data_IF_918742000469
#
_entry.id   IF_918742000469
#
_cell.length_a   1.000
_cell.length_b   1.000
_cell.length_c   1.000
_cell.angle_alpha   90.00
_cell.angle_beta   90.00
_cell.angle_gamma   90.00
#
_symmetry.space_group_name_H-M   'P 1'
#
loop_
_entity.id
_entity.type
_entity.pdbx_description
1 polymer ?
#
# COMPACT_ATOMS: atom_id res chain seq x y z
N UNK A 1 8.97 1.47 15.18
CA UNK A 1 9.62 1.25 16.58
C UNK A 1 10.91 0.38 17.20
N UNK A 2 11.51 1.51 17.80
CA UNK A 2 13.27 1.43 18.02
C UNK A 2 12.97 -0.05 18.88
N UNK A 3 13.67 -0.92 18.78
CA UNK A 3 14.24 -2.51 19.74
C UNK A 3 14.99 -2.00 20.29
N UNK A 4 14.59 -2.55 22.06
CA UNK A 4 15.51 -2.44 22.99
C UNK A 4 16.90 -4.03 22.73
N UNK A 5 17.86 -3.24 23.68
CA UNK A 5 18.99 -4.43 23.77
C UNK A 5 18.31 -5.89 24.17
N UNK A 6 17.60 -5.24 25.56
CA UNK A 6 17.26 -6.73 25.91
C UNK A 6 16.43 -7.54 25.17
N UNK A 7 15.21 -6.43 24.28
CA UNK A 7 14.50 -7.67 23.12
C UNK A 7 15.46 -8.25 21.90
N UNK A 8 16.58 -7.42 21.93
CA UNK A 8 17.42 -8.03 20.79
C UNK A 8 18.21 -9.34 21.46
N UNK A 9 18.19 -9.59 22.75
CA UNK A 9 19.07 -11.12 23.34
C UNK A 9 17.72 -11.55 23.37
N UNK A 10 16.62 -11.68 23.99
CA UNK A 10 15.33 -12.17 23.90
C UNK A 10 15.08 -13.33 22.64
N UNK A 11 15.51 -12.73 21.06
CA UNK A 11 15.21 -12.74 20.00
C UNK A 11 16.24 -13.94 19.74
N UNK A 12 17.82 -13.29 19.76
CA UNK A 12 18.56 -14.52 19.98
C UNK A 12 18.23 -15.60 20.74
N UNK A 13 17.90 -15.82 21.74
CA UNK A 13 17.19 -16.94 22.34
C UNK A 13 16.44 -17.69 21.83
N UNK A 14 14.99 -17.12 21.45
CA UNK A 14 14.29 -17.39 20.87
C UNK A 14 14.97 -18.22 19.30
N UNK A 15 15.66 -17.69 18.58
CA UNK A 15 16.11 -18.22 17.44
C UNK A 15 16.84 -19.40 17.42
N UNK A 16 17.77 -19.71 18.41
CA UNK A 16 18.76 -20.43 18.64
C UNK A 16 18.59 -21.16 19.18
N UNK A 17 17.04 -21.33 20.29
CA UNK A 17 16.87 -22.09 21.59
C UNK A 17 18.16 -22.50 22.51
N UNK A 18 19.30 -21.27 22.66
CA UNK A 18 19.93 -21.27 23.44
C UNK A 18 19.83 -20.31 24.91
N UNK A 19 20.16 -21.10 25.53
CA UNK A 19 20.24 -20.07 27.35
C UNK A 19 21.55 -19.29 26.84
N UNK A 20 21.03 -18.27 27.92
CA UNK A 20 22.87 -16.93 28.15
C UNK A 20 24.10 -17.82 27.68
N UNK A 21 23.97 -18.62 29.03
CA UNK A 21 25.34 -19.32 29.63
C UNK A 21 25.84 -20.37 28.21
N UNK A 22 24.87 -20.70 27.13
CA UNK A 22 24.96 -21.21 25.96
C UNK A 22 25.62 -20.67 24.82
N UNK A 23 24.76 -19.48 24.56
CA UNK A 23 25.01 -18.53 23.72
C UNK A 23 26.64 -17.62 24.08
N UNK A 24 26.92 -17.59 25.04
CA UNK A 24 28.14 -17.09 25.82
C UNK A 24 29.31 -18.19 25.39
N UNK A 25 28.56 -19.04 25.26
CA UNK A 25 30.11 -20.31 25.22
C UNK A 25 30.43 -20.46 23.46
N UNK A 26 29.46 -20.30 22.66
CA UNK A 26 28.85 -21.05 21.32
C UNK A 26 29.47 -19.59 20.48
N UNK A 27 29.37 -18.39 20.77
CA UNK A 27 29.44 -17.42 20.25
C UNK A 27 30.80 -16.63 20.89
N UNK A 28 31.33 -17.02 21.93
CA UNK A 28 32.18 -16.21 22.58
C UNK A 28 32.12 -15.15 23.16
N UNK A 29 31.15 -14.96 23.66
CA UNK A 29 30.48 -13.42 24.26
C UNK A 29 30.73 -14.10 26.23
N UNK A 30 31.60 -13.00 26.39
CA UNK A 30 31.88 -12.92 27.91
C UNK A 30 30.63 -12.66 29.01
N UNK A 31 30.03 -13.49 29.70
CA UNK A 31 29.22 -13.61 30.30
C UNK A 31 28.57 -12.58 31.09
N UNK A 32 29.53 -11.83 31.73
CA UNK A 32 29.18 -10.64 31.96
C UNK A 32 28.83 -9.40 31.02
N UNK A 33 29.23 -9.54 29.83
CA UNK A 33 28.71 -8.83 28.83
C UNK A 33 27.21 -8.96 28.59
N UNK A 34 26.78 -10.46 28.44
CA UNK A 34 25.28 -11.07 28.14
C UNK A 34 24.80 -10.50 29.81
N UNK A 35 24.86 -10.68 30.80
CA UNK A 35 23.96 -10.31 32.28
C UNK A 35 24.01 -8.70 31.68
N UNK A 36 24.86 -7.94 31.35
CA UNK A 36 24.79 -6.25 31.41
C UNK A 36 23.59 -6.14 29.95
N UNK A 37 23.64 -6.63 28.87
CA UNK A 37 22.78 -7.15 27.59
C UNK A 37 20.89 -7.25 28.72
N UNK A 38 21.14 -8.51 28.92
CA UNK A 38 20.26 -8.71 29.76
C UNK A 38 19.13 -7.68 30.77
N UNK A 39 20.25 -6.71 31.34
CA UNK A 39 19.19 -5.60 32.61
C UNK A 39 19.56 -4.36 31.57
N UNK A 40 19.93 -4.24 30.43
CA UNK A 40 19.38 -3.19 29.52
C UNK A 40 20.41 -1.75 30.16
N UNK A 41 21.26 -2.39 30.90
CA UNK A 41 22.54 -1.56 31.22
C UNK A 41 23.88 -0.92 30.20
N UNK A 42 23.81 -1.83 29.32
CA UNK A 42 24.58 -1.31 28.26
C UNK A 42 24.28 -1.70 26.88
N UNK A 43 24.61 -0.78 26.03
CA UNK A 43 24.01 -1.26 24.64
C UNK A 43 25.48 -2.41 23.75
N UNK A 44 25.07 -2.84 23.43
CA UNK A 44 25.91 -3.88 22.09
C UNK A 44 27.16 -3.28 22.27
N UNK A 45 28.27 -4.39 22.24
CA UNK A 45 29.59 -3.65 21.20
C UNK A 45 29.15 -3.68 19.75
N UNK A 46 29.85 -3.12 18.71
CA UNK A 46 30.32 -3.38 17.37
C UNK A 46 29.84 -4.76 16.91
N UNK A 47 30.98 -5.65 17.82
CA UNK A 47 31.24 -7.14 17.39
C UNK A 47 29.94 -7.81 18.06
N UNK A 48 29.46 -7.70 19.18
CA UNK A 48 28.60 -8.36 19.52
C UNK A 48 26.77 -7.95 18.37
N UNK A 49 26.95 -7.12 18.26
CA UNK A 49 25.85 -6.26 17.67
C UNK A 49 25.96 -6.99 16.10
N UNK A 50 26.77 -6.93 15.58
CA UNK A 50 26.70 -7.69 14.53
C UNK A 50 26.85 -9.09 14.70
N UNK A 51 27.42 -9.85 15.29
CA UNK A 51 26.91 -11.45 15.71
C UNK A 51 25.63 -11.42 15.99
N UNK A 52 24.73 -10.13 16.85
CA UNK A 52 23.32 -10.13 16.88
C UNK A 52 22.22 -10.48 15.49
N UNK A 53 23.07 -9.29 14.79
CA UNK A 53 22.22 -9.25 13.86
C UNK A 53 22.29 -10.33 12.06
N UNK A 54 23.67 -11.29 12.59
CA UNK A 54 23.71 -12.02 11.68
C UNK A 54 23.05 -13.55 12.31
N UNK A 55 22.73 -13.64 13.60
CA UNK A 55 21.66 -15.10 13.75
C UNK A 55 20.30 -14.11 13.38
N UNK A 56 19.96 -13.14 13.93
CA UNK A 56 18.88 -12.38 13.89
C UNK A 56 18.24 -12.19 12.09
N UNK A 57 19.65 -12.51 11.50
CA UNK A 57 19.03 -11.87 9.75
C UNK A 57 18.65 -10.93 9.72
N UNK A 58 19.20 -9.61 10.36
CA UNK A 58 18.84 -8.34 10.11
C UNK A 58 20.27 -7.21 10.25
N UNK A 59 19.95 -5.74 9.53
CA UNK A 59 20.87 -5.19 8.78
C UNK A 59 21.65 -4.88 10.28
N UNK A 60 23.46 -5.02 10.54
CA UNK A 60 24.04 -5.10 11.70
C UNK A 60 24.18 -3.59 11.89
N UNK A 61 23.77 -2.43 11.22
CA UNK A 61 23.66 -0.96 11.00
C UNK A 61 22.58 -0.67 11.79
N UNK A 62 20.91 -1.25 11.44
CA UNK A 62 20.03 -0.66 12.71
C UNK A 62 20.44 -1.02 14.00
N UNK A 63 20.85 -3.13 14.38
CA UNK A 63 21.22 -3.29 16.00
C UNK A 63 22.08 -2.09 16.66
N UNK A 64 23.01 -2.01 15.44
CA UNK A 64 24.03 -1.09 16.29
C UNK A 64 23.12 0.72 16.76
N UNK A 65 22.34 0.95 15.93
CA UNK A 65 22.20 1.83 15.91
C UNK A 65 20.83 2.00 17.18
N UNK A 66 20.20 1.20 17.21
CA UNK A 66 18.60 0.70 17.82
C UNK A 66 19.23 0.94 19.35
N UNK A 67 20.28 -0.20 19.87
CA UNK A 67 21.22 -0.25 21.35
C UNK A 67 21.65 1.15 21.55
N UNK A 68 22.20 1.36 20.86
CA UNK A 68 23.36 3.31 21.10
C UNK A 68 22.13 4.01 21.21
N UNK A 69 21.21 4.53 20.68
CA UNK A 69 19.78 5.20 20.97
C UNK A 69 19.38 4.70 22.07
N UNK A 70 19.29 3.39 22.60
CA UNK A 70 18.75 2.93 23.95
C UNK A 70 19.08 3.59 25.03
N UNK A 71 20.51 2.85 24.76
CA UNK A 71 21.37 3.73 25.93
C UNK A 71 21.77 5.05 26.18
N UNK A 72 21.71 5.85 24.99
CA UNK A 72 21.79 6.95 24.99
C UNK A 72 20.53 7.93 26.02
N UNK A 73 19.68 6.91 25.50
CA UNK A 73 18.03 7.71 26.65
C UNK A 73 18.24 7.27 27.80
N UNK A 74 18.92 6.29 28.32
CA UNK A 74 18.81 5.67 29.76
C UNK A 74 20.01 6.38 30.26
N UNK A 75 21.07 6.95 29.05
CA UNK A 75 22.09 7.52 30.26
C UNK A 75 21.82 9.24 30.42
N UNK A 76 20.69 9.39 29.77
CA UNK A 76 20.67 11.09 29.47
C UNK A 76 21.14 11.71 28.78
N UNK A 77 21.97 11.56 28.03
CA UNK A 77 22.74 11.72 26.88
C UNK A 77 22.00 12.39 25.57
N UNK A 78 21.07 13.27 25.67
CA UNK A 78 20.31 14.15 24.49
C UNK A 78 21.22 14.52 23.56
N UNK A 79 22.39 14.88 23.01
CA UNK A 79 23.03 14.39 21.83
C UNK A 79 23.33 13.21 21.09
N UNK A 80 23.37 12.43 21.86
CA UNK A 80 24.12 11.16 21.44
C UNK A 80 23.00 10.31 21.06
N UNK A 81 21.59 10.99 21.68
CA UNK A 81 19.87 10.12 22.01
C UNK A 81 19.99 10.69 20.08
N UNK A 82 19.88 12.02 19.96
CA UNK A 82 19.52 12.80 18.78
C UNK A 82 20.29 12.23 17.48
N UNK A 83 21.83 12.13 17.68
CA UNK A 83 22.57 11.51 16.70
C UNK A 83 22.14 10.39 15.88
N UNK A 84 21.60 9.15 17.12
CA UNK A 84 21.74 7.81 16.54
C UNK A 84 19.74 7.58 16.14
N UNK A 85 19.18 8.82 16.90
CA UNK A 85 17.70 8.75 15.81
C UNK A 85 18.12 9.77 14.43
N UNK A 86 19.45 10.43 13.87
CA UNK A 86 19.30 10.30 12.57
C UNK A 86 19.87 9.69 12.12
N UNK A 87 20.52 8.70 12.41
CA UNK A 87 21.17 7.92 12.35
C UNK A 87 20.46 6.30 11.83
N UNK A 88 19.20 6.09 12.60
CA UNK A 88 18.13 5.24 12.36
C UNK A 88 16.94 5.68 11.68
N UNK A 89 16.92 6.66 11.37
CA UNK A 89 16.00 7.30 10.44
C UNK A 89 16.95 7.65 8.91
N UNK A 90 18.14 7.35 9.04
CA UNK A 90 19.07 7.53 7.74
C UNK A 90 19.17 6.05 7.21
N UNK A 91 19.21 5.03 8.11
CA UNK A 91 19.08 3.75 7.96
C UNK A 91 18.05 2.83 7.50
N UNK A 92 16.72 3.65 7.83
CA UNK A 92 15.30 3.48 7.95
C UNK A 92 14.67 3.96 6.81
N UNK A 93 15.65 5.16 5.97
CA UNK A 93 15.58 5.77 4.78
C UNK A 93 15.79 5.31 3.97
N UNK A 94 17.53 4.49 3.58
CA UNK A 94 18.00 3.46 3.16
C UNK A 94 17.26 2.61 2.47
N UNK A 95 15.89 1.92 3.48
CA UNK A 95 14.82 1.05 2.85
C UNK A 95 14.46 1.75 1.79
N UNK A 96 14.54 1.11 0.58
CA UNK A 96 14.49 1.57 -0.83
C UNK A 96 12.77 2.24 -1.08
N UNK A 97 12.94 3.65 -1.25
CA UNK A 97 11.58 3.99 -1.40
C UNK A 97 10.77 3.10 -2.07
N UNK A 98 9.42 2.58 -2.01
CA UNK A 98 8.95 2.27 -2.91
C UNK A 98 8.10 3.08 -3.72
N UNK A 99 8.27 2.67 -4.99
CA UNK A 99 7.88 3.16 -6.55
C UNK A 99 6.44 2.78 -7.18
N UNK A 100 5.73 3.66 -7.21
CA UNK A 100 4.20 2.98 -7.32
C UNK A 100 4.07 3.84 -8.66
N UNK A 101 3.78 3.45 -9.81
CA UNK A 101 3.10 3.92 -10.79
C UNK A 101 1.78 4.18 -11.24
N UNK A 102 1.05 5.53 -11.58
CA UNK A 102 -0.33 5.72 -11.28
C UNK A 102 -0.78 5.53 -12.47
N UNK A 103 -1.63 4.60 -13.30
CA UNK A 103 -2.36 4.47 -14.42
C UNK A 103 -3.51 4.91 -14.53
N UNK A 104 -3.21 6.55 -14.83
CA UNK A 104 -4.41 7.29 -15.63
C UNK A 104 -5.24 6.51 -16.71
N UNK A 105 -6.03 5.78 -16.75
CA UNK A 105 -6.61 4.59 -17.81
C UNK A 105 -7.90 5.03 -18.22
N UNK A 106 -7.80 5.18 -19.97
CA UNK A 106 -9.05 5.26 -20.65
C UNK A 106 -9.79 4.29 -21.26
N UNK A 107 -10.35 3.61 -20.23
CA UNK A 107 -11.07 2.10 -21.01
C UNK A 107 -12.14 2.11 -21.80
N UNK A 108 -12.46 1.24 -22.32
CA UNK A 108 -13.70 1.11 -23.24
C UNK A 108 -14.98 0.17 -22.58
N UNK A 109 -16.04 0.71 -22.06
CA UNK A 109 -16.55 0.03 -21.36
C UNK A 109 -17.18 -0.96 -22.57
N UNK A 110 -17.00 -2.51 -21.94
CA UNK A 110 -17.58 -3.55 -22.30
C UNK A 110 -16.44 -4.65 -23.21
N UNK A 111 -15.30 -3.80 -23.81
CA UNK A 111 -14.09 -4.35 -24.22
C UNK A 111 -13.36 -4.77 -23.60
N UNK A 112 -13.35 -5.71 -22.42
CA UNK A 112 -12.93 -6.23 -21.13
C UNK A 112 -11.12 -7.03 -21.70
N UNK A 113 -11.04 -7.26 -22.82
CA UNK A 113 -10.36 -8.09 -23.36
C UNK A 113 -9.36 -6.98 -23.74
N UNK A 114 -9.63 -6.15 -24.85
CA UNK A 114 -8.99 -4.49 -24.70
C UNK A 114 -8.03 -4.18 -24.02
N UNK A 115 -9.25 -3.82 -22.86
CA UNK A 115 -8.58 -3.60 -21.25
C UNK A 115 -7.89 -3.64 -20.66
N UNK A 116 -7.59 -5.28 -20.61
CA UNK A 116 -6.72 -6.42 -20.14
C UNK A 116 -5.89 -6.37 -21.06
N UNK A 117 -5.51 -6.19 -21.80
CA UNK A 117 -4.02 -6.03 -22.62
C UNK A 117 -3.41 -4.90 -22.77
N UNK A 118 -4.30 -3.85 -22.36
CA UNK A 118 -3.12 -2.06 -22.22
C UNK A 118 -3.32 -2.29 -21.04
N UNK A 119 -3.86 -2.78 -20.17
CA UNK A 119 -3.43 -2.95 -18.64
C UNK A 119 -2.16 -3.62 -18.67
N UNK A 120 -1.89 -4.70 -19.51
CA UNK A 120 -0.27 -5.67 -19.35
C UNK A 120 0.59 -5.14 -19.86
N UNK A 121 0.28 -4.38 -20.99
CA UNK A 121 0.78 -3.59 -21.65
C UNK A 121 2.07 -2.36 -20.47
N UNK A 122 0.77 -1.94 -20.06
CA UNK A 122 0.99 -0.44 -18.53
C UNK A 122 2.10 -1.54 -17.73
N UNK A 123 1.59 -2.44 -17.52
CA UNK A 123 2.40 -3.69 -16.17
C UNK A 123 3.59 -3.74 -16.42
N UNK A 124 3.63 -4.13 -17.66
CA UNK A 124 4.92 -4.11 -18.18
C UNK A 124 6.01 -3.00 -18.22
N UNK A 125 5.73 -2.21 -18.92
CA UNK A 125 6.20 -0.20 -19.07
C UNK A 125 6.24 -0.42 -18.04
N UNK A 126 5.85 -0.42 -16.46
CA UNK A 126 5.78 0.17 -14.97
C UNK A 126 6.72 -1.14 -14.57
N UNK A 127 7.26 -2.35 -14.67
CA UNK A 127 8.18 -3.22 -14.24
C UNK A 127 9.17 -3.03 -14.68
N UNK A 128 9.21 -2.61 -15.94
CA UNK A 128 10.99 -2.27 -16.80
C UNK A 128 11.32 -1.09 -16.23
N UNK A 129 10.40 -0.07 -15.92
CA UNK A 129 10.94 1.07 -14.52
C UNK A 129 11.43 0.73 -13.38
N UNK A 130 10.74 -0.26 -13.10
CA UNK A 130 11.34 -0.76 -11.63
C UNK A 130 10.05 -0.36 -10.77
N UNK A 131 8.78 0.36 -11.27
CA UNK A 131 8.15 -0.03 -10.05
C UNK A 131 7.61 -1.07 -9.34
N UNK A 132 7.39 -0.72 -8.50
CA UNK A 132 7.27 -2.22 -7.46
C UNK A 132 5.27 -2.03 -7.35
N UNK A 133 4.84 -0.97 -7.52
CA UNK A 133 3.61 -1.36 -7.39
C UNK A 133 2.58 -0.81 -8.77
N UNK A 134 1.85 -0.70 -9.43
CA UNK A 134 1.25 -0.09 -10.28
C UNK A 134 -0.42 -0.08 -9.85
N UNK A 135 -1.02 0.96 -9.91
CA UNK A 135 -2.63 0.99 -9.50
C UNK A 135 -3.09 1.70 -10.93
N UNK A 136 -4.20 0.99 -11.00
CA UNK A 136 -5.50 1.19 -12.13
C UNK A 136 -6.51 2.10 -11.36
N UNK A 137 -7.57 2.46 -12.42
CA UNK A 137 -8.53 3.36 -11.74
C UNK A 137 -9.79 2.05 -10.86
N UNK A 138 -10.94 2.91 -10.74
CA UNK A 138 -12.63 1.88 -10.11
C UNK A 138 -12.93 1.16 -11.76
N UNK A 139 -12.92 -0.02 -11.32
CA UNK A 139 -13.28 -0.60 -13.30
C UNK A 139 -12.53 -0.56 -14.00
N UNK A 140 -11.68 -0.38 -14.21
CA UNK A 140 -10.53 -0.23 -14.58
C UNK A 140 -10.81 -1.36 -16.22
N UNK A 141 -11.23 -2.71 -15.77
CA UNK A 141 -10.62 -4.02 -16.45
C UNK A 141 -11.88 -3.72 -17.51
N UNK A 142 -13.79 -3.54 -17.00
CA UNK A 142 -14.97 -3.45 -17.32
C UNK A 142 -14.89 -2.11 -18.21
N UNK A 143 -14.42 -1.39 -18.03
CA UNK A 143 -14.57 0.32 -18.37
C UNK A 143 -16.16 0.88 -16.85
N UNK A 144 -16.01 1.98 -16.76
CA UNK A 144 -17.24 2.75 -16.31
C UNK A 144 -18.11 3.87 -17.04
N UNK A 145 -19.12 3.58 -16.49
CA UNK A 145 -20.06 2.59 -16.06
C UNK A 145 -20.41 1.47 -16.98
N UNK A 146 -20.21 0.43 -16.79
CA UNK A 146 -20.59 -0.76 -17.41
C UNK A 146 -22.18 -1.20 -17.13
N UNK A 147 -23.29 -0.45 -15.91
CA UNK A 147 -24.65 -0.48 -16.38
C UNK A 147 -25.05 -2.03 -16.64
N UNK A 148 -26.25 -2.55 -17.01
CA UNK A 148 -27.22 -3.47 -17.64
C UNK A 148 -26.03 -4.85 -18.07
N UNK A 149 -25.09 -4.34 -18.43
CA UNK A 149 -23.93 -5.60 -18.67
C UNK A 149 -23.75 -6.13 -17.20
N UNK A 150 -23.56 -5.69 -16.20
CA UNK A 150 -23.07 -6.42 -15.01
C UNK A 150 -24.41 -7.80 -15.30
N UNK A 151 -25.28 -7.30 -15.44
CA UNK A 151 -26.65 -8.52 -15.48
C UNK A 151 -26.15 -9.99 -16.40
N UNK A 152 -25.36 -9.71 -16.57
CA UNK A 152 -24.84 -10.90 -18.20
C UNK A 152 -23.61 -11.98 -17.28
N UNK A 153 -24.25 -12.76 -17.41
CA UNK A 153 -23.18 -13.83 -16.98
C UNK A 153 -22.17 -14.08 -17.64
N UNK A 154 -22.07 -14.14 -18.74
CA UNK A 154 -21.43 -13.91 -20.30
C UNK A 154 -19.98 -12.85 -20.06
N UNK A 155 -20.47 -11.84 -19.49
CA UNK A 155 -19.98 -10.65 -19.08
C UNK A 155 -18.91 -10.74 -18.15
N UNK A 156 -19.34 -11.24 -16.82
CA UNK A 156 -18.76 -11.65 -15.76
C UNK A 156 -18.25 -12.77 -15.76
N UNK A 157 -18.13 -13.97 -16.63
CA UNK A 157 -17.10 -14.79 -16.90
C UNK A 157 -15.89 -14.58 -17.61
N UNK A 158 -16.27 -13.62 -18.58
CA UNK A 158 -15.11 -12.37 -19.41
C UNK A 158 -14.26 -11.79 -18.82
N UNK A 159 -14.30 -11.46 -17.32
CA UNK A 159 -14.15 -10.65 -16.41
C UNK A 159 -12.84 -11.64 -15.65
N UNK A 160 -13.64 -12.58 -15.01
CA UNK A 160 -12.69 -13.62 -14.24
C UNK A 160 -11.68 -13.93 -15.33
N UNK A 161 -11.81 -14.46 -16.73
CA UNK A 161 -11.57 -15.19 -17.43
C UNK A 161 -9.93 -14.12 -17.99
N UNK A 162 -10.33 -12.98 -18.23
CA UNK A 162 -8.54 -11.95 -17.92
C UNK A 162 -8.08 -11.30 -16.71
N UNK A 163 -9.19 -11.53 -16.06
CA UNK A 163 -8.14 -11.68 -14.54
C UNK A 163 -6.99 -12.66 -14.25
N UNK A 164 -7.58 -13.77 -14.40
CA UNK A 164 -6.94 -14.89 -14.83
C UNK A 164 -5.64 -15.08 -15.73
N UNK A 165 -6.03 -14.78 -16.70
CA UNK A 165 -4.85 -14.23 -18.35
C UNK A 165 -3.81 -13.37 -17.78
N UNK A 166 -4.38 -12.13 -16.90
CA UNK A 166 -3.72 -11.49 -16.05
C UNK A 166 -2.54 -11.62 -14.98
N UNK A 167 -3.25 -12.55 -14.19
CA UNK A 167 -2.07 -13.55 -13.27
C UNK A 167 -1.23 -13.90 -13.77
N UNK A 168 -1.25 -14.77 -14.88
CA UNK A 168 -0.62 -15.56 -15.70
C UNK A 168 -0.04 -15.10 -16.44
N UNK A 169 0.04 -13.81 -16.97
CA UNK A 169 0.81 -13.13 -17.67
C UNK A 169 2.28 -12.16 -17.21
N UNK A 170 1.70 -11.48 -16.07
CA UNK A 170 2.16 -10.04 -15.79
C UNK A 170 3.37 -10.47 -15.03
N UNK A 171 4.68 -9.82 -14.86
CA UNK A 171 5.75 -9.60 -14.23
C UNK A 171 5.87 -10.52 -13.07
N UNK A 172 6.05 -11.61 -11.78
CA UNK A 172 5.87 -12.21 -10.83
C UNK A 172 6.83 -10.68 -9.72
N UNK A 173 7.25 -9.97 -10.10
CA UNK A 173 8.17 -8.75 -8.92
C UNK A 173 7.62 -7.37 -8.82
N UNK A 174 6.32 -7.53 -9.60
CA UNK A 174 5.33 -5.94 -9.54
C UNK A 174 4.19 -6.72 -8.64
N UNK A 175 3.84 -5.76 -8.08
CA UNK A 175 2.24 -5.75 -7.46
C UNK A 175 1.20 -5.01 -8.70
N UNK A 176 0.02 -5.17 -8.57
CA UNK A 176 -0.88 -4.94 -9.42
C UNK A 176 -2.38 -4.45 -8.38
N UNK A 177 -2.70 -2.93 -8.69
CA UNK A 177 -3.78 -2.97 -7.92
C UNK A 177 -4.77 -2.14 -8.76
N UNK A 178 -6.15 -3.08 -8.81
CA UNK A 178 -7.25 -2.26 -10.09
C UNK A 178 -8.01 -2.98 -9.81
N UNK A 179 -9.20 -1.83 -10.37
CA UNK A 179 -10.65 -2.36 -10.05
C UNK A 179 -11.31 -3.36 -11.04
N UNK A 180 -12.04 -3.94 -10.62
CA UNK A 180 -12.87 -4.84 -11.75
C UNK A 180 -13.88 -5.12 -10.50
N UNK A 181 -15.80 -5.79 -11.67
CA UNK A 181 -16.54 -6.00 -11.10
C UNK A 181 -16.25 -7.47 -10.38
N UNK A 182 -16.47 -8.65 -8.77
CA UNK A 182 -16.21 -9.43 -8.42
C UNK A 182 -17.51 -9.85 -7.74
N UNK A 183 -17.70 -11.43 -8.10
CA UNK A 183 -19.12 -12.09 -7.54
C UNK A 183 -18.95 -12.99 -6.67
N UNK A 184 -19.32 -13.39 -5.63
CA UNK A 184 -19.77 -13.98 -5.03
C UNK A 184 -20.97 -14.63 -4.31
N UNK A 185 -21.09 -15.82 -4.61
CA UNK A 185 -22.43 -16.33 -4.51
C UNK A 185 -23.41 -15.61 -5.77
N UNK A 186 -24.82 -15.08 -5.26
CA UNK A 186 -25.82 -14.13 -5.96
C UNK A 186 -25.44 -12.80 -5.86
N UNK A 187 -24.68 -12.07 -4.90
CA UNK A 187 -23.97 -11.01 -5.41
C UNK A 187 -22.60 -10.38 -5.73
N UNK A 188 -22.53 -9.23 -6.38
CA UNK A 188 -22.13 -8.65 -7.30
C UNK A 188 -21.48 -7.34 -6.61
N UNK A 189 -20.26 -7.13 -6.49
CA UNK A 189 -19.50 -5.91 -6.16
C UNK A 189 -18.02 -5.58 -6.68
N UNK A 190 -18.71 -4.28 -6.69
CA UNK A 190 -17.81 -3.22 -7.65
C UNK A 190 -16.49 -3.45 -6.24
N UNK A 191 -15.19 -3.85 -7.16
CA UNK A 191 -14.16 -4.06 -6.33
C UNK A 191 -12.88 -4.02 -6.77
N UNK A 192 -11.24 -3.98 -5.92
CA UNK A 192 -10.24 -3.88 -5.93
C UNK A 192 -9.25 -4.92 -5.91
N UNK A 193 -8.94 -5.38 -7.14
CA UNK A 193 -8.46 -6.41 -6.93
C UNK A 193 -6.66 -6.51 -6.55
N UNK A 194 -6.06 -6.92 -5.65
CA UNK A 194 -4.82 -7.31 -5.35
C UNK A 194 -3.43 -8.44 -6.23
N UNK A 195 -3.17 -8.29 -6.95
CA UNK A 195 -2.08 -8.73 -7.56
C UNK A 195 -0.76 -9.06 -7.27
N UNK A 196 -0.21 -10.36 -6.10
CA UNK A 196 1.53 -9.92 -5.89
C UNK A 196 1.51 -11.74 -6.56
N UNK A 197 2.80 -11.69 -6.97
CA UNK A 197 3.90 -12.62 -7.39
C UNK A 197 2.52 -13.79 -8.05
N UNK A 198 2.13 -13.16 -8.84
CA UNK A 198 1.05 -13.99 -10.23
C UNK A 198 -0.30 -14.65 -9.72
N UNK A 199 -0.65 -14.06 -8.63
CA UNK A 199 -1.85 -14.89 -8.07
C UNK A 199 -2.70 -13.01 -7.16
N UNK A 200 -3.91 -13.56 -7.09
CA UNK A 200 -4.86 -12.55 -6.15
C UNK A 200 -4.83 -12.36 -5.16
N UNK A 201 -4.19 -11.90 -4.18
CA UNK A 201 -3.76 -12.02 -2.63
C UNK A 201 -4.86 -11.62 -1.91
N UNK A 202 -5.98 -10.88 -2.42
CA UNK A 202 -7.13 -9.98 -1.95
C UNK A 202 -7.92 -9.56 -2.95
N UNK A 203 -9.42 -9.57 -2.84
CA UNK A 203 -10.17 -8.23 -3.34
C UNK A 203 -11.06 -7.34 -2.28
N UNK A 204 -10.64 -6.64 -2.48
CA UNK A 204 -11.42 -4.99 -1.43
C UNK A 204 -13.02 -5.39 -2.16
N UNK A 205 -13.99 -4.91 -1.52
CA UNK A 205 -15.53 -4.86 -2.06
C UNK A 205 -15.94 -3.31 -1.48
N UNK A 206 -16.14 -2.42 -2.29
CA UNK A 206 -16.73 -1.22 -2.21
C UNK A 206 -17.32 -1.01 -1.17
N UNK A 207 -17.39 -0.07 -0.22
CA UNK A 207 -18.46 -0.04 1.02
C UNK A 207 -20.02 1.05 0.83
N UNK A 208 -19.00 2.03 -0.13
CA UNK A 208 -20.51 3.17 0.10
C UNK A 208 -20.65 2.96 -1.17
N UNK A 209 -21.88 2.64 -1.70
CA UNK A 209 -22.31 2.74 -3.12
C UNK A 209 -23.08 3.85 -3.61
N UNK A 210 -22.48 4.89 -4.28
CA UNK A 210 -23.64 6.17 -4.73
C UNK A 210 -24.99 5.67 -5.77
N UNK A 211 -26.00 6.28 -5.01
CA UNK A 211 -27.02 6.26 -6.08
C UNK A 211 -28.06 7.37 -6.20
N UNK A 212 -27.08 8.22 -6.37
CA UNK A 212 -27.06 9.91 -6.88
C UNK A 212 -26.75 10.67 -8.35
N UNK A 213 -27.44 11.49 -8.76
CA UNK A 213 -26.96 12.28 -9.93
C UNK A 213 -26.78 11.24 -11.09
N UNK A 214 -25.13 10.64 -11.40
CA UNK A 214 -25.30 9.68 -12.44
C UNK A 214 -25.02 8.57 -12.44
N UNK A 215 -24.88 8.15 -11.02
CA UNK A 215 -24.68 6.86 -10.16
C UNK A 215 -26.04 6.12 -9.75
N UNK A 216 -26.19 5.04 -10.11
CA UNK A 216 -27.10 3.62 -9.49
C UNK A 216 -25.99 2.45 -9.02
N UNK A 217 -25.31 2.57 -8.72
CA UNK A 217 -24.43 1.74 -8.28
C UNK A 217 -25.13 0.66 -7.19
N UNK A 218 -26.25 1.20 -6.39
CA UNK A 218 -27.08 0.13 -5.24
C UNK A 218 -28.13 -0.91 -6.54
N UNK A 219 -28.32 -0.44 -7.97
CA UNK A 219 -28.97 -1.46 -8.63
C UNK A 219 -28.87 -2.72 -8.53
N UNK A 220 -26.73 -2.30 -8.85
CA UNK A 220 -25.97 -3.17 -9.33
C UNK A 220 -24.76 -4.07 -8.56
N UNK A 221 -24.87 -3.54 -7.70
CA UNK A 221 -23.88 -4.03 -6.65
C UNK A 221 -24.03 -4.28 -4.83
N UNK A 222 -23.63 -5.16 -4.12
CA UNK A 222 -23.89 -5.10 -2.97
C UNK A 222 -22.03 -4.52 -2.11
N UNK A 223 -22.99 -3.96 -0.85
CA UNK A 223 -21.22 -2.93 -0.61
C UNK A 223 -20.61 -4.10 0.42
N UNK A 224 -19.77 -3.82 0.78
CA UNK A 224 -18.68 -4.58 1.24
C UNK A 224 -19.08 -3.90 2.86
N UNK A 225 -17.70 -4.94 3.50
CA UNK A 225 -17.90 -4.34 5.00
C UNK A 225 -16.12 -4.74 5.62
N UNK A 226 -15.58 -5.11 4.81
CA UNK A 226 -14.11 -5.19 5.45
C UNK A 226 -12.81 -4.04 5.05
N UNK A 227 -12.13 -4.09 5.35
CA UNK A 227 -11.39 -3.26 5.30
C UNK A 227 -9.80 -3.80 4.78
N UNK A 228 -9.37 -3.22 3.50
CA UNK A 228 -8.05 -3.83 2.93
C UNK A 228 -6.92 -3.33 2.86
N UNK A 229 -5.81 -4.06 3.51
CA UNK A 229 -4.57 -3.00 3.66
C UNK A 229 -4.10 -4.25 3.30
N UNK A 230 -2.62 -3.92 2.68
CA UNK A 230 -1.51 -5.10 1.87
C UNK A 230 -0.33 -4.28 2.42
N UNK A 231 1.24 -5.26 2.43
CA UNK A 231 1.98 -4.58 2.23
C UNK A 231 2.67 -4.76 1.02
N UNK A 232 3.95 -3.37 0.54
CA UNK A 232 4.64 -3.68 -0.52
C UNK A 232 5.90 -2.53 -0.05
N UNK A 233 7.00 -3.54 -0.39
CA UNK A 233 8.18 -2.85 -0.14
C UNK A 233 8.14 -1.87 1.24
N UNK A 234 7.76 -2.67 2.60
CA UNK A 234 7.51 -2.41 3.95
C UNK A 234 6.74 -1.21 3.92
N UNK A 235 5.98 -1.23 2.74
CA UNK A 235 5.06 0.07 3.05
C UNK A 235 3.43 -0.20 2.86
N UNK A 236 2.87 -0.12 3.95
CA UNK A 236 1.43 -0.76 4.15
C UNK A 236 0.80 0.52 3.23
N UNK A 237 -0.02 0.01 2.36
CA UNK A 237 -0.94 0.54 1.25
C UNK A 237 -2.20 0.34 2.11
N UNK A 238 -3.32 0.94 2.35
CA UNK A 238 -4.95 1.17 2.87
C UNK A 238 -5.19 1.07 1.67
N UNK A 239 -6.27 0.56 0.89
CA UNK A 239 -6.97 0.61 -0.10
C UNK A 239 -8.86 0.99 -0.26
N UNK A 240 -9.21 1.83 -0.83
CA UNK A 240 -10.82 2.49 -1.08
C UNK A 240 -11.27 2.47 -2.13
N UNK A 241 -12.26 2.60 -2.56
CA UNK A 241 -13.09 3.36 -3.88
C UNK A 241 -13.90 4.13 -4.10
N UNK A 242 -13.18 4.87 -4.80
CA UNK A 242 -14.28 6.54 -5.09
C UNK A 242 -15.18 6.78 -3.75
N UNK A 243 -16.28 6.24 -3.80
CA UNK A 243 -17.46 7.56 -2.20
C UNK A 243 -16.72 6.98 -1.04
N UNK A 244 -15.95 5.90 -1.12
CA UNK A 244 -15.74 5.67 0.31
C UNK A 244 -14.49 6.13 0.87
N UNK A 245 -14.48 7.03 0.49
CA UNK A 245 -13.25 8.28 0.97
C UNK A 245 -14.45 9.25 1.42
N UNK A 246 -15.28 9.26 0.90
CA UNK A 246 -16.37 10.95 1.20
C UNK A 246 -17.06 10.46 2.63
N UNK A 247 -17.27 9.98 2.95
CA UNK A 247 -18.25 8.92 3.97
C UNK A 247 -17.44 8.88 5.14
N UNK A 248 -17.49 9.36 6.27
CA UNK A 248 -16.99 8.76 7.56
C UNK A 248 -17.54 6.88 7.66
N UNK A 249 -16.69 6.34 7.91
CA UNK A 249 -16.32 5.01 7.96
C UNK A 249 -15.55 4.16 7.55
N UNK A 250 -15.71 3.76 6.23
CA UNK A 250 -15.22 2.63 5.36
C UNK A 250 -13.02 3.77 5.36
N UNK A 251 -13.09 5.12 5.26
CA UNK A 251 -11.77 5.79 5.61
C UNK A 251 -11.10 6.16 6.80
N UNK A 252 -11.98 5.76 7.62
CA UNK A 252 -11.78 6.33 9.22
C UNK A 252 -11.09 4.74 10.16
N UNK A 253 -11.82 3.71 9.92
CA UNK A 253 -11.55 2.61 10.11
C UNK A 253 -10.11 1.86 8.92
N UNK A 254 -9.97 1.99 8.24
CA UNK A 254 -8.60 2.18 7.43
C UNK A 254 -7.65 3.11 7.74
N UNK A 255 -7.58 3.89 7.88
CA UNK A 255 -6.88 5.24 8.53
C UNK A 255 -6.18 5.01 10.03
N UNK A 256 -7.13 3.91 11.04
CA UNK A 256 -7.27 3.46 12.35
C UNK A 256 -6.10 2.39 12.20
N UNK A 257 -6.13 1.99 11.09
CA UNK A 257 -4.68 0.03 10.95
C UNK A 257 -3.92 0.60 10.50
N UNK A 258 -3.33 1.81 11.18
CA UNK A 258 -1.85 2.35 11.06
C UNK A 258 -1.33 2.32 9.64
N UNK A 259 -1.73 2.64 8.31
CA UNK A 259 -1.13 2.61 7.26
C UNK A 259 -0.34 3.61 6.81
N UNK A 260 0.40 3.47 6.39
CA UNK A 260 1.66 4.30 5.32
C UNK A 260 0.78 5.51 4.51
N UNK A 261 -0.22 4.31 3.47
CA UNK A 261 -0.37 5.00 2.30
C UNK A 261 -1.81 4.65 1.70
N UNK A 262 -2.62 5.86 1.61
CA UNK A 262 -3.95 4.97 1.14
C UNK A 262 -4.60 5.51 -0.42
N UNK A 263 -4.50 4.67 -0.73
CA UNK A 263 -4.80 4.28 -2.55
C UNK A 263 -6.29 4.42 -2.65
N UNK A 264 -7.03 5.37 -3.36
CA UNK A 264 -7.99 5.44 -3.77
C UNK A 264 -8.58 5.34 -5.42
N UNK A 265 -8.88 4.06 -5.85
CA UNK A 265 -9.55 4.04 -7.01
C UNK A 265 -10.56 4.88 -7.35
N UNK A 266 -10.63 5.21 -8.54
CA UNK A 266 -11.77 6.31 -8.75
C UNK A 266 -12.58 6.39 -10.38
N UNK A 267 -13.33 6.07 -10.69
CA UNK A 267 -14.28 6.64 -12.06
C UNK A 267 -14.63 8.06 -11.39
N UNK A 268 -14.43 9.04 -11.14
CA UNK A 268 -14.90 10.49 -10.52
C UNK A 268 -15.02 11.24 -11.75
N UNK A 269 -16.74 11.64 -11.84
CA UNK A 269 -16.94 12.51 -13.37
C UNK A 269 -16.51 13.77 -13.10
N UNK A 270 -16.10 14.75 -14.40
CA UNK A 270 -15.57 15.59 -14.29
C UNK A 270 -16.85 16.19 -14.15
N UNK A 271 -16.74 17.85 -12.81
CA UNK A 271 -17.81 18.39 -12.62
C UNK A 271 -17.04 20.28 -12.14
N UNK A 272 -17.70 20.86 -12.57
CA UNK A 272 -16.91 21.84 -12.74
C UNK A 272 -16.47 22.25 -11.13
N UNK A 273 -15.39 23.07 -10.61
CA UNK A 273 -14.49 22.57 -9.49
C UNK A 273 -14.19 21.49 -8.86
N UNK A 274 -14.91 20.27 -8.92
CA UNK A 274 -14.70 18.94 -8.31
C UNK A 274 -13.38 18.28 -8.19
N UNK A 275 -12.54 18.70 -8.87
CA UNK A 275 -10.68 18.96 -8.68
C UNK A 275 -10.44 19.16 -7.18
N UNK A 276 -11.19 20.84 -7.14
CA UNK A 276 -10.28 21.34 -5.68
C UNK A 276 -10.87 20.46 -4.42
N UNK A 277 -12.67 19.79 -4.87
CA UNK A 277 -12.97 18.98 -3.68
C UNK A 277 -12.26 17.57 -3.16
N UNK A 278 -11.54 16.90 -4.35
CA UNK A 278 -11.05 15.49 -4.70
C UNK A 278 -9.96 16.14 -3.79
N UNK A 279 -9.41 17.22 -4.17
CA UNK A 279 -8.01 17.44 -3.02
C UNK A 279 -8.09 18.00 -1.86
N UNK A 280 -9.19 18.39 -1.47
CA UNK A 280 -9.30 19.14 -0.59
C UNK A 280 -9.55 18.01 1.25
N UNK A 281 -10.48 16.60 0.57
CA UNK A 281 -10.79 15.72 1.18
C UNK A 281 -9.96 14.58 1.53
N UNK A 282 -9.59 14.83 0.13
CA UNK A 282 -7.88 14.18 0.44
C UNK A 282 -6.65 14.33 1.40
N UNK A 283 -6.12 15.52 1.30
CA UNK A 283 -5.51 16.60 1.97
C UNK A 283 -6.14 16.66 3.46
N UNK A 284 -7.44 16.77 4.06
CA UNK A 284 -8.30 16.55 5.44
C UNK A 284 -7.63 15.39 5.50
N UNK A 285 -7.46 13.69 5.11
CA UNK A 285 -7.07 12.77 6.06
C UNK A 285 -5.99 12.56 5.82
N UNK A 286 -4.94 13.03 4.86
CA UNK A 286 -3.54 12.94 5.09
C UNK A 286 -2.50 13.74 6.34
N UNK A 287 -3.38 14.77 6.59
CA UNK A 287 -2.90 15.74 7.68
C UNK A 287 -3.32 15.05 9.41
N UNK A 288 -4.81 14.68 8.87
CA UNK A 288 -5.12 14.07 9.82
C UNK A 288 -4.81 12.65 10.86
N UNK A 289 -4.19 11.66 10.18
CA UNK A 289 -3.54 10.58 10.43
C UNK A 289 -2.22 10.23 9.70
N UNK A 290 -1.42 11.49 9.49
CA UNK A 290 0.16 11.38 9.04
C UNK A 290 0.47 10.52 8.40
N UNK A 291 -0.01 10.15 7.15
CA UNK A 291 -0.20 9.34 5.85
C UNK A 291 -0.24 10.07 4.58
N UNK A 292 0.56 9.53 3.26
CA UNK A 292 0.03 10.12 2.38
C UNK A 292 -0.71 9.52 1.69
N UNK A 293 -1.29 9.78 0.39
CA UNK A 293 -2.71 9.91 -0.17
C UNK A 293 -2.72 10.30 -1.92
N UNK A 294 -2.97 8.61 -2.46
CA UNK A 294 -2.85 8.39 -3.86
C UNK A 294 -4.02 8.61 -4.50
N UNK A 295 -4.69 9.51 -4.96
CA UNK A 295 -5.85 9.91 -6.13
C UNK A 295 -5.87 9.11 -7.43
N UNK A 296 -6.23 7.65 -7.65
CA UNK A 296 -5.96 7.14 -9.37
C UNK A 296 -7.76 7.58 -9.86
N UNK A 297 -7.89 8.12 -10.67
CA UNK A 297 -8.90 8.19 -11.77
C UNK A 297 -8.75 8.57 -12.96
N UNK A 298 -9.68 7.93 -13.76
CA UNK A 298 -10.43 7.41 -15.01
C UNK A 298 -10.28 8.65 -15.56
N UNK A 299 -9.82 8.74 -17.01
CA UNK A 299 -9.72 9.51 -17.98
C UNK A 299 -10.60 9.13 -19.28
N UNK A 300 -11.38 10.12 -19.78
CA UNK A 300 -12.34 9.67 -21.27
C UNK A 300 -13.29 9.92 -21.10
N UNK A 301 -14.10 9.61 -22.10
CA UNK A 301 -15.53 9.53 -22.23
C UNK A 301 -16.33 8.67 -22.18
N UNK A 302 -17.52 8.25 -21.84
CA UNK A 302 -18.25 7.24 -21.70
C UNK A 302 -20.11 7.78 -21.57
N UNK A 303 -20.05 7.67 -23.13
CA UNK A 303 -21.70 8.56 -23.48
C UNK A 303 -22.06 9.51 -22.63
N UNK A 304 -22.87 9.69 -21.79
CA UNK A 304 -22.70 11.48 -21.40
C UNK A 304 -22.07 12.18 -20.40
N UNK A 305 -21.13 10.69 -19.71
CA UNK A 305 -20.05 11.02 -18.77
C UNK A 305 -18.99 11.44 -19.27
N UNK A 306 -17.94 12.51 -19.04
CA UNK A 306 -16.60 12.56 -18.95
C UNK A 306 -15.76 12.48 -17.61
N UNK A 307 -14.75 11.93 -17.75
CA UNK A 307 -13.74 11.54 -16.83
C UNK A 307 -12.92 12.50 -17.07
N UNK A 308 -12.13 13.15 -15.94
CA UNK A 308 -11.67 14.06 -16.79
C UNK A 308 -9.73 13.91 -16.16
N UNK A 309 -9.23 12.50 -15.29
CA UNK A 309 -7.84 11.93 -14.48
C UNK A 309 -8.02 13.02 -13.47
N UNK A 310 -7.01 13.84 -13.61
CA UNK A 310 -6.45 14.47 -12.55
C UNK A 310 -5.72 13.85 -11.68
N UNK A 311 -5.15 12.34 -12.23
CA UNK A 311 -4.62 11.61 -10.56
C UNK A 311 -3.30 12.52 -9.79
N UNK A 312 -3.67 12.40 -8.53
CA UNK A 312 -2.96 13.12 -7.73
C UNK A 312 -2.65 12.32 -7.02
N UNK A 313 -1.35 12.74 -5.98
CA UNK A 313 -0.51 12.44 -4.49
C UNK A 313 -0.52 13.73 -4.03
N UNK A 314 -1.11 13.29 -2.42
CA UNK A 314 -0.81 14.17 -1.65
C UNK A 314 0.29 13.75 -0.67
N UNK A 315 1.17 14.24 0.60
CA UNK A 315 2.18 13.82 1.11
C UNK A 315 1.31 13.84 2.13
N UNK A 316 2.00 13.21 3.54
CA UNK A 316 1.79 12.97 4.46
C UNK A 316 1.43 14.70 5.28
N UNK A 317 2.34 15.90 4.88
CA UNK A 317 2.59 17.35 5.26
C UNK A 317 0.80 17.87 4.20
N UNK A 318 0.52 17.09 3.70
CA UNK A 318 -0.42 17.92 3.43
C UNK A 318 -0.70 18.85 1.86
N UNK A 319 0.54 18.52 1.17
CA UNK A 319 1.00 19.11 -0.09
C UNK A 319 0.69 18.26 -1.04
N UNK A 320 0.47 18.84 -2.21
CA UNK A 320 0.18 18.20 -3.89
C UNK A 320 1.86 18.22 -4.49
N UNK A 321 2.10 16.49 -4.09
CA UNK A 321 3.26 16.56 -4.78
C UNK A 321 3.39 15.99 -6.24
N UNK A 322 2.34 15.68 -7.01
CA UNK A 322 2.17 15.36 -7.98
C UNK A 322 0.98 15.25 -8.39
N UNK A 323 0.78 15.87 -9.88
CA UNK A 323 -1.05 15.84 -10.57
C UNK A 323 -0.10 15.34 -11.57
N UNK A 324 -1.12 14.53 -12.49
CA UNK A 324 -1.32 14.37 -13.91
C UNK A 324 -2.52 15.30 -14.45
N UNK A 325 -1.55 15.57 -16.06
CA UNK A 325 -3.05 16.55 -16.96
C UNK A 325 -4.37 16.18 -16.87
N UNK A 326 -5.14 16.92 -16.96
CA UNK A 326 -6.78 16.64 -16.89
C UNK A 326 -6.77 16.28 -18.62
N UNK A 327 -7.60 15.29 -18.90
CA UNK A 327 -8.22 14.78 -20.04
C UNK A 327 -7.43 14.02 -21.12
N UNK A 328 -6.36 13.60 -20.46
CA UNK A 328 -5.53 13.12 -21.40
C UNK A 328 -5.10 11.97 -20.38
N UNK A 329 -4.92 10.53 -21.08
CA UNK A 329 -4.19 8.85 -20.98
C UNK A 329 -2.85 9.12 -20.60
N UNK A 330 -2.13 8.67 -19.09
CA UNK A 330 -0.88 8.93 -18.79
C UNK A 330 -0.51 7.50 -17.92
N UNK A 331 0.61 7.07 -17.77
CA UNK A 331 1.15 6.26 -17.30
C UNK A 331 1.96 6.13 -16.60
#
# INVERSE_FOLDING_TARGET
>A
MNKKTTEYLALVREKTGFSDYKIAKEYDINQSNLSKYSSGKAALSETHAWLFANILELDPSEVVANTKYEHAINTGNNLKAIFWQEQLNKIFSESESIKIQIAQFNPIVGDIKANALRMLDLINEAHEIGAHLIVFPELAITGYPPEDLLFRDGFINQVNEEINSLCNLVPSAITILFGAPSQSNTSLFNSAFCIQSNRVIHVYNKQELPNYGVFDEKRYFTPGDESFVFECQQTKVGVLICEDQWIDGPIDRLCQSSVDVVVSLNASPFQLNKQNERIDICKHYALKFDLSFIYVNMVGGQDEVVFDGNSFVISSLGELTLQLPAFKEMS
#
